data_IF_831130206940
#
_entry.id   IF_831130206940
#
_cell.length_a   1.000
_cell.length_b   1.000
_cell.length_c   1.000
_cell.angle_alpha   90.00
_cell.angle_beta   90.00
_cell.angle_gamma   90.00
#
_symmetry.space_group_name_H-M   'P 1'
#
loop_
_entity.id
_entity.type
_entity.pdbx_description
1 polymer ?
#
# COMPACT_ATOMS: atom_id res chain seq x y z
N UNK A 1 -32.50 1.60 -27.76
CA UNK A 1 -32.64 0.42 -27.15
C UNK A 1 -31.76 0.77 -25.81
N UNK A 2 -32.58 1.84 -24.81
CA UNK A 2 -31.87 2.05 -23.32
C UNK A 2 -32.21 1.19 -22.63
N UNK A 3 -31.59 0.10 -23.00
CA UNK A 3 -31.72 -1.08 -21.97
C UNK A 3 -30.55 -1.15 -20.62
N UNK A 4 -29.46 -0.59 -20.64
CA UNK A 4 -28.38 -0.44 -20.06
C UNK A 4 -28.00 0.61 -19.55
N UNK A 5 -27.72 1.32 -18.50
CA UNK A 5 -27.72 2.47 -17.92
C UNK A 5 -26.26 2.85 -18.81
N UNK A 6 -25.78 4.09 -18.77
CA UNK A 6 -24.27 4.13 -19.40
C UNK A 6 -23.40 4.19 -18.08
N UNK A 7 -21.98 3.74 -18.51
CA UNK A 7 -21.01 3.69 -17.38
C UNK A 7 -20.15 4.69 -17.18
N UNK A 8 -19.83 5.46 -16.24
CA UNK A 8 -19.50 6.67 -16.16
C UNK A 8 -17.47 6.35 -16.79
N UNK A 9 -17.43 7.02 -17.84
CA UNK A 9 -15.71 6.95 -18.25
C UNK A 9 -14.93 8.33 -17.93
N UNK A 10 -14.15 7.95 -16.93
CA UNK A 10 -13.31 8.88 -16.86
C UNK A 10 -12.79 9.79 -17.98
N UNK A 11 -12.04 11.34 -17.74
CA UNK A 11 -11.41 11.90 -18.49
C UNK A 11 -10.23 11.19 -19.03
N UNK A 12 -9.80 11.67 -20.04
CA UNK A 12 -8.67 11.12 -21.19
C UNK A 12 -7.42 10.99 -19.81
N UNK A 13 -7.40 12.19 -19.31
CA UNK A 13 -6.17 12.50 -18.35
C UNK A 13 -6.07 11.40 -17.25
N UNK A 14 -6.94 11.50 -16.86
CA UNK A 14 -7.30 10.21 -15.71
C UNK A 14 -6.89 9.20 -16.25
N UNK A 15 -7.58 8.72 -17.34
CA UNK A 15 -7.44 7.10 -17.60
C UNK A 15 -6.44 7.04 -17.71
N UNK A 16 -4.98 7.97 -18.59
CA UNK A 16 -3.53 7.74 -18.91
C UNK A 16 -2.66 7.90 -17.38
N UNK A 17 -3.42 8.53 -16.29
CA UNK A 17 -3.14 8.56 -15.18
C UNK A 17 -3.10 7.15 -14.12
N UNK A 18 -4.38 7.04 -14.46
CA UNK A 18 -4.57 5.47 -13.99
C UNK A 18 -4.13 4.03 -15.16
N UNK A 19 -3.80 4.42 -16.22
CA UNK A 19 -3.00 3.11 -17.09
C UNK A 19 -1.16 3.12 -16.08
N UNK A 20 -0.77 4.71 -16.08
CA UNK A 20 0.49 4.13 -15.68
C UNK A 20 0.49 4.05 -14.14
N UNK A 21 -0.40 3.92 -13.40
CA UNK A 21 -0.37 4.10 -11.72
C UNK A 21 -0.60 2.53 -11.77
N UNK A 22 -1.44 1.55 -12.38
CA UNK A 22 -1.54 0.46 -12.40
C UNK A 22 -0.11 -0.31 -13.13
N UNK A 23 0.16 0.31 -14.16
CA UNK A 23 1.77 -0.16 -14.33
C UNK A 23 2.72 0.24 -13.44
N UNK A 24 2.68 0.74 -12.71
CA UNK A 24 3.49 0.93 -11.44
C UNK A 24 3.54 -0.18 -10.51
N UNK A 25 2.41 -0.27 -10.11
CA UNK A 25 1.83 -1.88 -9.32
C UNK A 25 2.39 -2.81 -9.52
N UNK A 26 2.24 -2.98 -10.91
CA UNK A 26 2.64 -4.57 -11.71
C UNK A 26 4.10 -4.39 -11.60
N UNK A 27 4.65 -3.57 -11.69
CA UNK A 27 6.20 -3.29 -11.95
C UNK A 27 6.40 -3.93 -9.97
N UNK A 28 6.11 -3.23 -9.03
CA UNK A 28 6.08 -3.55 -7.62
C UNK A 28 6.13 -5.29 -7.49
N UNK A 29 4.93 -5.30 -7.83
CA UNK A 29 4.16 -6.97 -8.00
C UNK A 29 6.09 -7.85 -8.64
N UNK A 30 5.72 -7.58 -9.98
CA UNK A 30 6.77 -8.66 -10.48
C UNK A 30 8.56 -8.29 -9.41
N UNK A 31 8.80 -7.03 -9.11
CA UNK A 31 9.99 -6.58 -7.91
C UNK A 31 9.84 -7.59 -6.48
N UNK A 32 8.55 -7.60 -6.25
CA UNK A 32 8.46 -8.36 -4.57
C UNK A 32 8.59 -10.38 -5.68
N UNK A 33 8.65 -10.30 -6.36
CA UNK A 33 8.86 -11.99 -6.68
C UNK A 33 9.93 -12.32 -6.87
N UNK A 34 11.14 -11.23 -7.68
CA UNK A 34 12.11 -11.23 -7.63
C UNK A 34 12.93 -11.29 -6.17
N UNK A 35 12.42 -10.47 -5.68
CA UNK A 35 13.02 -10.61 -4.03
C UNK A 35 12.42 -12.17 -3.74
N UNK A 36 11.52 -12.75 -3.68
CA UNK A 36 11.21 -13.85 -3.30
C UNK A 36 12.08 -14.82 -4.15
N UNK A 37 11.95 -14.68 -5.45
CA UNK A 37 12.99 -15.65 -5.43
C UNK A 37 14.61 -15.49 -5.09
N UNK A 38 15.03 -14.26 -5.36
CA UNK A 38 17.11 -13.98 -4.14
C UNK A 38 16.46 -14.91 -3.01
N UNK A 39 15.51 -14.67 -2.25
CA UNK A 39 15.80 -15.12 -0.85
C UNK A 39 15.55 -16.41 -0.51
N UNK A 40 14.62 -17.22 -1.57
CA UNK A 40 14.57 -18.61 -2.13
C UNK A 40 16.32 -19.05 -2.27
N UNK A 41 17.45 -18.06 -3.14
CA UNK A 41 17.96 -18.84 -3.18
C UNK A 41 19.14 -18.66 -2.22
N UNK A 42 18.89 -17.71 -1.32
CA UNK A 42 19.73 -17.59 -0.08
C UNK A 42 19.61 -18.70 0.81
N UNK A 43 18.00 -19.03 1.28
CA UNK A 43 17.75 -20.17 1.96
C UNK A 43 18.19 -21.67 2.03
N UNK A 44 17.94 -21.90 0.53
CA UNK A 44 18.73 -23.14 0.19
C UNK A 44 20.25 -23.20 -0.04
N UNK A 45 20.89 -22.47 -0.06
CA UNK A 45 22.48 -22.03 0.23
C UNK A 45 22.65 -21.88 1.70
N UNK A 46 21.32 -22.34 2.57
CA UNK A 46 22.08 -21.95 3.67
C UNK A 46 22.54 -20.77 4.40
N UNK A 47 21.79 -19.76 4.14
CA UNK A 47 22.35 -17.94 3.95
C UNK A 47 21.39 -17.21 4.24
N UNK A 48 20.80 -17.37 5.95
CA UNK A 48 19.98 -17.07 6.44
C UNK A 48 20.02 -15.36 6.96
N UNK A 49 20.10 -14.31 5.88
CA UNK A 49 20.39 -13.06 6.20
C UNK A 49 18.80 -12.23 6.51
N UNK A 50 17.63 -13.29 6.33
CA UNK A 50 16.75 -12.40 6.61
C UNK A 50 15.90 -12.47 8.30
N UNK A 51 17.00 -13.13 9.18
CA UNK A 51 17.07 -13.54 10.35
C UNK A 51 17.72 -12.32 11.31
N UNK A 52 18.88 -11.29 10.48
CA UNK A 52 19.33 -10.75 11.01
C UNK A 52 19.04 -9.15 10.15
N UNK A 53 18.79 -9.07 9.04
CA UNK A 53 18.76 -7.99 8.43
C UNK A 53 17.49 -7.74 8.21
N UNK A 54 16.45 -7.15 8.76
CA UNK A 54 15.52 -6.01 8.27
C UNK A 54 15.17 -6.02 7.08
N UNK A 55 15.83 -5.88 6.21
CA UNK A 55 16.04 -5.96 4.51
C UNK A 55 17.05 -6.46 4.05
N UNK A 56 16.91 -7.68 3.57
CA UNK A 56 18.30 -7.96 3.01
C UNK A 56 18.08 -7.65 1.77
N UNK A 57 17.55 -6.86 0.90
CA UNK A 57 17.91 -6.24 0.08
C UNK A 57 18.64 -4.95 0.06
N UNK A 58 18.54 -4.09 1.40
CA UNK A 58 19.29 -2.99 2.04
C UNK A 58 21.08 -3.06 1.52
N UNK A 59 21.48 -2.21 2.00
CA UNK A 59 23.35 -1.65 1.49
C UNK A 59 23.57 -2.62 2.05
N UNK A 60 23.49 -2.85 3.45
CA UNK A 60 24.72 -3.69 3.61
C UNK A 60 24.42 -5.15 3.45
N UNK A 61 23.43 -5.49 3.81
CA UNK A 61 22.92 -7.02 3.11
C UNK A 61 23.48 -7.04 1.66
N UNK A 62 23.09 -6.33 0.80
CA UNK A 62 23.66 -6.61 -0.88
C UNK A 62 25.31 -6.62 -0.77
N UNK A 63 25.80 -5.63 -0.08
CA UNK A 63 27.48 -5.70 -0.51
C UNK A 63 28.07 -7.01 0.65
N UNK A 64 27.38 -7.99 1.18
CA UNK A 64 27.47 -9.10 2.08
C UNK A 64 27.47 -10.34 0.77
N UNK A 65 26.08 -10.08 0.01
CA UNK A 65 25.41 -10.78 -1.25
C UNK A 65 26.51 -10.68 -2.21
N UNK A 66 26.99 -9.94 -2.53
CA UNK A 66 27.94 -9.29 -3.90
C UNK A 66 29.53 -10.34 -3.49
N UNK A 67 29.76 -10.19 -2.64
CA UNK A 67 31.07 -10.29 -2.16
C UNK A 67 31.08 -12.17 -1.93
N UNK A 68 29.96 -12.40 -1.44
CA UNK A 68 29.43 -14.12 -1.56
C UNK A 68 29.71 -14.68 -3.10
N UNK A 69 29.35 -13.96 -4.21
CA UNK A 69 29.01 -13.87 -5.42
C UNK A 69 30.36 -13.74 -6.04
N UNK A 70 31.36 -13.03 -5.27
CA UNK A 70 32.43 -12.93 -6.60
C UNK A 70 33.51 -14.15 -5.88
N UNK A 71 32.97 -14.44 -4.84
CA UNK A 71 34.04 -14.80 -3.93
C UNK A 71 33.40 -16.16 -3.73
N UNK A 72 32.65 -17.61 -3.79
CA UNK A 72 32.38 -18.79 -3.84
C UNK A 72 33.08 -20.15 -3.10
N UNK A 73 32.40 -20.22 -1.96
CA UNK A 73 33.05 -21.19 -1.33
C UNK A 73 34.56 -20.23 0.15
N UNK A 74 35.02 -19.50 -0.05
CA UNK A 74 35.83 -18.98 0.74
C UNK A 74 35.19 -18.20 1.85
N UNK A 75 36.29 -18.25 3.46
CA UNK A 75 35.26 -17.88 4.57
C UNK A 75 35.54 -16.51 4.55
N UNK A 76 35.21 -15.17 5.07
CA UNK A 76 35.38 -13.72 5.14
C UNK A 76 34.75 -13.46 6.27
N UNK A 77 35.16 -12.13 6.50
CA UNK A 77 34.52 -11.47 7.99
C UNK A 77 33.80 -10.22 7.37
N UNK A 78 32.55 -10.37 8.06
CA UNK A 78 31.38 -9.49 7.57
C UNK A 78 31.13 -8.26 8.34
N UNK A 79 32.64 -8.00 8.93
CA UNK A 79 33.04 -6.16 9.54
C UNK A 79 32.54 -5.24 9.30
N UNK A 80 33.77 -5.49 7.76
CA UNK A 80 34.12 -3.97 6.42
C UNK A 80 32.91 -4.41 6.18
N UNK A 81 31.58 -4.80 6.09
CA UNK A 81 30.11 -4.87 4.98
C UNK A 81 29.07 -4.49 6.14
N UNK A 82 29.37 -4.17 7.46
CA UNK A 82 27.80 -4.25 7.91
C UNK A 82 28.39 -2.22 8.42
N UNK A 83 27.35 -1.69 8.27
CA UNK A 83 26.67 -0.39 8.62
C UNK A 83 26.55 -0.26 10.11
N UNK A 84 26.91 0.76 11.05
CA UNK A 84 26.62 1.12 12.72
C UNK A 84 25.01 1.03 12.50
N UNK A 85 24.09 0.88 11.79
CA UNK A 85 22.95 1.20 12.31
C UNK A 85 22.54 -0.57 12.34
N UNK A 86 23.35 -1.33 11.96
CA UNK A 86 22.73 -2.69 12.21
C UNK A 86 22.32 -2.85 13.38
N UNK A 87 21.41 -3.78 13.65
CA UNK A 87 21.00 -4.14 15.25
C UNK A 87 21.47 -5.15 16.14
N UNK A 88 22.25 -6.19 14.75
CA UNK A 88 22.53 -7.60 15.04
C UNK A 88 23.93 -7.08 15.51
N UNK A 89 24.55 -7.73 16.49
CA UNK A 89 26.10 -8.18 16.74
C UNK A 89 26.86 -8.49 15.45
N UNK A 90 28.19 -7.77 15.09
CA UNK A 90 28.98 -8.94 14.15
C UNK A 90 28.99 -10.13 13.72
N UNK A 91 28.80 -10.99 15.42
CA UNK A 91 29.17 -12.05 15.74
C UNK A 91 27.83 -13.27 14.98
N UNK A 92 26.89 -12.68 15.22
CA UNK A 92 25.85 -13.46 15.10
C UNK A 92 25.50 -13.32 13.47
N UNK A 93 25.65 -12.12 12.66
CA UNK A 93 25.68 -12.43 11.26
C UNK A 93 26.91 -13.32 10.46
N UNK A 94 27.91 -13.15 11.55
CA UNK A 94 28.65 -13.97 10.92
C UNK A 94 28.33 -15.51 11.02
N UNK A 95 27.60 -15.68 12.13
CA UNK A 95 27.71 -17.40 12.29
C UNK A 95 25.77 -17.68 11.25
N UNK A 96 25.29 -16.66 10.88
CA UNK A 96 23.99 -16.87 9.63
C UNK A 96 24.88 -16.69 8.73
N UNK A 97 25.83 -16.36 8.23
CA UNK A 97 26.46 -16.62 6.96
C UNK A 97 27.49 -17.81 6.40
N UNK A 98 26.93 -18.93 7.48
CA UNK A 98 27.98 -20.59 7.26
C UNK A 98 27.12 -21.18 6.35
N UNK A 99 26.71 -21.07 5.30
CA UNK A 99 26.06 -21.66 4.08
C UNK A 99 27.28 -21.18 2.79
N UNK A 100 26.61 -22.56 1.97
CA UNK A 100 27.85 -22.43 0.73
C UNK A 100 26.69 -22.56 -0.40
N UNK A 101 26.93 -20.92 -1.32
CA UNK A 101 26.30 -21.34 -2.87
C UNK A 101 26.48 -22.23 -3.79
N UNK A 102 25.93 -22.97 -3.81
CA UNK A 102 25.98 -23.99 -5.42
C UNK A 102 26.82 -22.25 -6.72
N UNK A 103 27.03 -22.91 -7.79
CA UNK A 103 27.69 -22.59 -8.86
C UNK A 103 25.87 -22.04 -9.90
N UNK A 104 25.20 -23.00 -9.97
CA UNK A 104 23.97 -22.54 -10.55
C UNK A 104 22.87 -21.76 -9.65
N UNK A 105 23.05 -21.54 -8.06
CA UNK A 105 22.18 -20.72 -7.29
C UNK A 105 22.85 -19.56 -7.13
N UNK A 106 23.92 -18.94 -7.38
CA UNK A 106 24.98 -17.86 -7.30
C UNK A 106 24.18 -17.23 -8.42
N UNK A 107 24.47 -18.05 -9.66
CA UNK A 107 23.80 -17.50 -11.34
C UNK A 107 22.36 -16.97 -11.30
N UNK A 108 21.69 -17.54 -10.54
CA UNK A 108 20.36 -17.07 -10.51
C UNK A 108 20.18 -16.30 -9.67
N UNK A 109 20.99 -16.08 -8.55
CA UNK A 109 20.60 -15.07 -7.79
C UNK A 109 21.29 -13.95 -7.95
N UNK A 110 22.34 -13.53 -9.08
CA UNK A 110 22.93 -12.59 -9.82
C UNK A 110 21.75 -12.22 -10.56
N UNK A 111 21.03 -12.88 -11.41
CA UNK A 111 20.33 -12.50 -12.63
C UNK A 111 18.80 -11.86 -11.85
N UNK A 112 18.67 -12.44 -10.74
CA UNK A 112 17.69 -11.67 -9.86
C UNK A 112 17.76 -10.66 -9.42
N UNK A 113 19.14 -9.85 -8.73
CA UNK A 113 19.81 -9.24 -8.25
C UNK A 113 19.79 -8.12 -9.27
N UNK A 114 20.10 -8.26 -10.66
CA UNK A 114 20.09 -7.57 -11.55
C UNK A 114 19.00 -6.90 -11.93
N UNK A 115 17.84 -7.79 -12.02
CA UNK A 115 16.42 -7.44 -12.73
C UNK A 115 16.17 -6.73 -11.56
N UNK A 116 16.01 -6.73 -10.58
CA UNK A 116 15.71 -6.14 -9.35
C UNK A 116 16.22 -4.76 -9.86
N UNK A 117 17.71 -4.10 -9.90
CA UNK A 117 17.93 -2.99 -10.19
C UNK A 117 17.40 -2.08 -11.58
N UNK A 118 17.02 -3.05 -12.29
CA UNK A 118 16.57 -2.99 -13.86
C UNK A 118 14.92 -2.48 -13.40
N UNK A 119 14.46 -2.97 -12.83
CA UNK A 119 13.08 -2.64 -12.86
C UNK A 119 12.91 -1.58 -11.17
N UNK A 120 13.77 -1.33 -10.70
CA UNK A 120 13.96 -0.20 -10.43
C UNK A 120 14.23 1.16 -10.54
N UNK A 121 14.85 0.77 -11.97
CA UNK A 121 14.91 2.18 -12.86
C UNK A 121 13.70 2.32 -13.59
N UNK A 122 13.21 1.51 -14.03
CA UNK A 122 11.95 1.09 -15.03
C UNK A 122 11.01 1.96 -14.17
N UNK A 123 10.36 1.50 -12.88
CA UNK A 123 9.76 2.02 -11.87
C UNK A 123 9.84 3.53 -11.75
N UNK A 124 11.10 4.09 -11.19
CA UNK A 124 11.39 5.22 -11.31
C UNK A 124 10.93 6.23 -12.39
N UNK A 125 11.29 6.11 -13.75
CA UNK A 125 10.64 6.69 -15.03
C UNK A 125 9.14 6.27 -15.12
N UNK A 126 9.03 5.47 -14.89
CA UNK A 126 7.08 5.62 -14.86
C UNK A 126 7.00 6.83 -13.84
N UNK A 127 7.10 6.95 -12.62
CA UNK A 127 6.81 7.72 -11.53
C UNK A 127 7.11 9.27 -11.74
N UNK A 128 8.46 9.24 -12.37
CA UNK A 128 8.33 10.19 -13.32
C UNK A 128 7.14 11.53 -14.23
N UNK A 129 6.89 10.39 -15.04
CA UNK A 129 5.79 10.40 -15.70
C UNK A 129 3.97 10.54 -15.08
N UNK A 130 4.41 10.13 -14.00
CA UNK A 130 2.91 10.26 -13.37
C UNK A 130 3.17 11.99 -12.52
N UNK A 131 4.21 11.97 -11.89
CA UNK A 131 4.50 13.08 -11.01
C UNK A 131 4.10 14.50 -12.34
N UNK A 132 4.30 13.87 -13.61
CA UNK A 132 3.65 15.23 -14.44
C UNK A 132 2.77 15.21 -14.91
N UNK A 133 2.08 14.34 -14.92
CA UNK A 133 0.70 14.41 -15.36
C UNK A 133 -0.41 14.53 -14.08
N UNK A 134 0.50 14.24 -12.81
CA UNK A 134 -0.30 14.77 -12.07
C UNK A 134 -0.71 16.28 -11.12
N UNK A 135 0.44 17.03 -11.97
CA UNK A 135 0.46 18.33 -11.90
C UNK A 135 -0.96 19.47 -11.75
N UNK A 136 -1.76 19.21 -12.80
CA UNK A 136 -2.68 19.34 -13.04
C UNK A 136 -3.82 19.66 -11.89
N UNK A 137 -3.25 18.69 -11.00
CA UNK A 137 -4.29 18.59 -9.91
C UNK A 137 -3.82 18.71 -8.40
N UNK A 138 -3.02 20.48 -8.24
CA UNK A 138 -2.46 20.49 -7.16
C UNK A 138 -3.43 20.71 -5.96
N UNK A 139 -4.24 20.82 -5.89
CA UNK A 139 -5.37 21.23 -4.79
C UNK A 139 -6.02 20.05 -4.27
N UNK A 140 -6.08 18.82 -4.88
CA UNK A 140 -6.67 17.39 -4.46
C UNK A 140 -5.40 17.34 -3.74
N UNK A 141 -4.42 16.34 -4.34
CA UNK A 141 -3.37 16.49 -3.66
C UNK A 141 -3.08 17.49 -1.96
N UNK A 142 -2.78 18.42 -2.54
CA UNK A 142 -2.68 18.71 -1.17
C UNK A 142 -4.33 19.02 -0.02
N UNK A 143 -4.40 18.57 -0.57
CA UNK A 143 -6.11 18.25 0.29
C UNK A 143 -6.36 16.85 1.16
N UNK A 144 -5.57 16.12 0.04
CA UNK A 144 -5.51 14.39 0.35
C UNK A 144 -4.34 13.93 1.43
N UNK A 145 -3.21 15.10 1.21
CA UNK A 145 -2.08 14.86 2.40
C UNK A 145 -2.79 15.24 3.57
N UNK A 146 -3.94 15.87 3.91
CA UNK A 146 -4.41 16.71 5.34
C UNK A 146 -4.80 15.47 5.52
N UNK A 147 -5.30 14.64 4.83
CA UNK A 147 -6.05 13.20 5.49
C UNK A 147 -5.00 11.80 6.13
N UNK A 148 -5.32 11.79 7.32
CA UNK A 148 -3.85 10.63 8.13
C UNK A 148 -4.12 9.40 7.30
N UNK A 149 -2.87 9.31 6.86
CA UNK A 149 -2.28 7.71 6.15
C UNK A 149 -2.29 8.03 4.42
N UNK A 150 -2.24 9.27 4.02
CA UNK A 150 -1.90 9.46 2.92
C UNK A 150 -0.75 10.83 3.14
N UNK A 151 -0.74 11.49 4.42
CA UNK A 151 0.16 12.93 4.41
C UNK A 151 1.71 11.68 4.09
N UNK A 152 1.82 10.74 4.10
CA UNK A 152 3.35 10.17 4.44
C UNK A 152 3.58 9.78 2.87
N UNK A 153 2.70 9.58 1.77
CA UNK A 153 3.49 8.57 0.35
C UNK A 153 2.42 9.53 -0.59
N UNK A 154 3.17 10.61 -1.30
CA UNK A 154 2.07 11.40 -1.89
C UNK A 154 1.68 10.37 -3.07
N UNK A 155 2.23 9.08 -3.56
CA UNK A 155 1.86 8.12 -4.66
C UNK A 155 0.56 7.60 -3.96
N UNK A 156 0.52 7.46 -2.99
CA UNK A 156 -0.48 7.17 -2.39
C UNK A 156 -2.03 7.86 -2.97
N UNK A 157 -1.77 8.92 -2.87
CA UNK A 157 -2.69 10.01 -2.90
C UNK A 157 -2.86 10.00 -4.53
N UNK A 158 -2.04 9.88 -4.99
CA UNK A 158 -2.15 10.26 -6.87
C UNK A 158 -3.05 8.85 -7.04
N UNK A 159 -2.62 7.52 -6.46
CA UNK A 159 -3.30 6.47 -6.46
C UNK A 159 -4.96 6.64 -6.69
N UNK A 160 -4.82 7.14 -5.66
CA UNK A 160 -6.86 7.39 -5.14
C UNK A 160 -7.48 8.70 -6.51
N UNK A 161 -6.59 9.50 -6.89
CA UNK A 161 -6.84 10.49 -7.68
C UNK A 161 -7.28 9.79 -8.93
N UNK A 162 -6.30 8.67 -8.99
CA UNK A 162 -6.33 7.73 -10.52
C UNK A 162 -7.22 7.07 -10.58
N UNK A 163 -7.31 5.90 -9.48
CA UNK A 163 -8.67 5.51 -9.39
C UNK A 163 -10.36 6.18 -9.43
N UNK A 164 -10.38 6.98 -8.66
CA UNK A 164 -11.66 7.97 -8.20
C UNK A 164 -11.83 9.03 -9.21
N UNK A 165 -11.01 9.96 -9.88
CA UNK A 165 -11.05 10.82 -10.89
C UNK A 165 -10.94 11.79 -9.72
N UNK A 166 -10.59 13.24 -10.30
CA UNK A 166 -10.93 14.83 -9.62
C UNK A 166 -12.27 15.30 -9.11
N UNK A 167 -13.03 15.01 -10.33
CA UNK A 167 -14.48 15.35 -9.94
C UNK A 167 -15.70 14.45 -9.07
N UNK A 168 -15.59 14.88 -8.09
CA UNK A 168 -16.99 13.94 -6.93
C UNK A 168 -18.51 13.91 -7.72
N UNK A 169 -18.83 15.11 -8.54
CA UNK A 169 -19.54 15.26 -8.51
C UNK A 169 -20.94 14.19 -9.51
N UNK A 170 -19.88 13.24 -10.02
CA UNK A 170 -20.07 11.76 -10.33
C UNK A 170 -20.75 11.37 -9.56
N UNK A 171 -20.45 11.44 -8.61
CA UNK A 171 -21.12 10.28 -6.71
C UNK A 171 -22.58 11.31 -6.07
N UNK A 172 -23.38 10.92 -6.74
CA UNK A 172 -24.59 11.35 -5.91
C UNK A 172 -24.08 11.97 -4.35
N UNK A 173 -23.63 10.42 -3.99
CA UNK A 173 -23.41 10.50 -1.94
C UNK A 173 -22.08 9.56 -1.99
N UNK A 174 -21.51 10.12 -0.64
CA UNK A 174 -20.45 9.04 -0.25
C UNK A 174 -20.88 7.37 -0.28
N UNK A 175 -22.37 7.16 -0.10
CA UNK A 175 -22.34 5.78 -0.37
C UNK A 175 -22.16 5.55 -1.62
N UNK A 176 -22.56 6.03 -2.58
CA UNK A 176 -22.47 5.94 -3.92
C UNK A 176 -21.03 4.93 -4.34
N UNK A 177 -19.95 6.18 -4.08
CA UNK A 177 -18.18 6.21 -3.76
C UNK A 177 -18.13 4.81 -3.38
N UNK A 178 -18.88 4.29 -1.85
CA UNK A 178 -17.63 3.31 -1.07
C UNK A 178 -18.91 2.04 -1.74
N UNK A 179 -19.91 1.82 -2.38
CA UNK A 179 -20.69 0.76 -2.99
C UNK A 179 -19.88 0.66 -4.19
N UNK A 180 -19.70 1.72 -5.35
CA UNK A 180 -18.71 1.69 -6.49
C UNK A 180 -17.17 0.92 -6.46
N UNK A 181 -17.00 1.25 -5.01
CA UNK A 181 -15.25 1.02 -4.79
C UNK A 181 -14.99 -0.64 -4.18
N UNK A 182 -16.52 -1.25 -3.98
CA UNK A 182 -16.50 -2.66 -3.43
C UNK A 182 -16.65 -2.36 -2.49
N UNK A 183 -16.63 -1.48 -1.23
CA UNK A 183 -16.86 -1.89 0.60
C UNK A 183 -17.45 -2.12 0.95
N UNK A 184 -18.43 -2.00 0.23
CA UNK A 184 -19.82 -2.71 0.88
C UNK A 184 -20.38 -3.79 0.96
N UNK A 185 -20.75 -4.70 2.05
CA UNK A 185 -21.19 -6.19 1.78
C UNK A 185 -22.38 -6.21 0.84
N UNK A 186 -22.50 -7.35 0.15
CA UNK A 186 -23.29 -7.66 -0.77
C UNK A 186 -24.43 -8.12 0.07
N UNK A 187 -25.62 -7.24 -0.18
CA UNK A 187 -26.97 -7.66 0.54
C UNK A 187 -27.82 -8.99 -0.64
N UNK A 188 -26.90 -10.60 -0.07
CA UNK A 188 -27.22 -11.38 -0.40
C UNK A 188 -28.34 -12.13 0.65
N UNK A 189 -29.64 -12.02 0.44
CA UNK A 189 -30.64 -12.27 1.31
C UNK A 189 -31.86 -12.34 0.12
N UNK A 190 -32.50 -14.18 0.72
CA UNK A 190 -33.19 -14.36 0.34
C UNK A 190 -34.27 -15.17 1.72
N UNK A 191 -35.32 -14.93 1.35
CA UNK A 191 -36.83 -15.34 2.42
C UNK A 191 -35.97 -15.36 3.65
N UNK A 192 -35.64 -14.22 4.17
CA UNK A 192 -35.26 -14.09 5.79
C UNK A 192 -33.80 -14.58 6.33
N UNK A 193 -33.56 -15.56 5.07
CA UNK A 193 -32.16 -16.17 5.30
C UNK A 193 -31.12 -14.66 4.66
N UNK A 194 -29.63 -15.14 5.44
CA UNK A 194 -28.64 -13.69 4.82
C UNK A 194 -28.23 -15.16 4.17
N UNK A 195 -27.62 -15.37 3.21
CA UNK A 195 -26.64 -16.07 2.16
C UNK A 195 -25.05 -15.89 2.56
N UNK A 196 -25.21 -14.65 2.33
CA UNK A 196 -23.59 -14.27 2.40
C UNK A 196 -23.38 -12.38 3.04
N UNK A 197 -22.73 -12.27 3.72
CA UNK A 197 -22.11 -10.80 4.15
C UNK A 197 -20.50 -10.20 3.47
N UNK A 198 -20.32 -11.07 2.35
CA UNK A 198 -19.06 -11.19 1.90
C UNK A 198 -19.11 -9.93 1.21
N UNK A 199 -17.89 -8.94 1.13
CA UNK A 199 -17.62 -7.87 0.38
C UNK A 199 -17.88 -8.20 -1.20
N UNK A 200 -17.85 -7.32 -1.69
CA UNK A 200 -17.89 -7.87 -3.20
C UNK A 200 -16.26 -7.55 -3.64
N UNK A 201 -15.97 -8.55 -5.26
CA UNK A 201 -14.31 -8.48 -5.74
C UNK A 201 -14.11 -7.11 -6.33
N UNK A 202 -15.15 -6.46 -6.38
CA UNK A 202 -14.64 -5.08 -7.35
C UNK A 202 -13.82 -4.75 -6.08
N UNK A 203 -13.30 -2.86 -7.70
CA UNK A 203 -12.27 -2.53 -6.70
C UNK A 203 -10.94 -3.01 -6.26
N UNK A 204 -10.56 -3.87 -7.14
CA UNK A 204 -9.13 -4.50 -7.24
C UNK A 204 -8.27 -3.75 -6.86
N UNK A 205 -7.81 -2.23 -7.44
CA UNK A 205 -7.07 -1.59 -6.85
C UNK A 205 -7.36 -0.53 -6.04
N UNK A 206 -8.17 -0.08 -5.90
CA UNK A 206 -8.72 0.93 -4.74
C UNK A 206 -8.94 0.48 -3.57
N UNK A 207 -9.40 -0.86 -2.99
CA UNK A 207 -9.73 -1.51 -2.06
C UNK A 207 -8.62 -1.78 -1.35
N UNK A 208 -7.04 -2.24 -1.53
CA UNK A 208 -6.01 -2.32 -1.24
C UNK A 208 -5.56 -0.95 -0.50
N UNK A 209 -5.35 -0.20 -1.09
CA UNK A 209 -5.44 0.93 -1.42
C UNK A 209 -5.73 1.96 -0.08
N UNK A 210 -6.95 1.42 0.09
CA UNK A 210 -7.44 2.33 1.25
C UNK A 210 -7.48 1.64 2.68
N UNK A 211 -7.32 0.06 2.61
CA UNK A 211 -7.02 -0.67 3.88
C UNK A 211 -5.63 -0.12 4.18
N UNK A 212 -4.69 -0.15 3.23
CA UNK A 212 -3.63 0.17 3.89
C UNK A 212 -3.43 1.28 4.42
N UNK A 213 -4.20 2.81 3.76
CA UNK A 213 -4.35 3.85 4.17
C UNK A 213 -5.00 4.01 5.62
N UNK A 214 -6.56 3.14 6.24
CA UNK A 214 -6.68 3.30 7.15
C UNK A 214 -5.96 2.34 8.21
N UNK A 215 -4.91 1.25 8.06
CA UNK A 215 -3.95 1.03 8.85
C UNK A 215 -2.95 1.77 9.03
N UNK A 216 -2.21 2.34 8.33
CA UNK A 216 -1.28 3.03 8.40
C UNK A 216 -1.55 4.45 9.43
N UNK A 217 -2.14 4.94 9.89
CA UNK A 217 -2.02 6.25 10.73
C UNK A 217 -2.13 5.23 12.39
N UNK A 218 -2.58 3.74 12.70
CA UNK A 218 -2.52 2.86 13.61
C UNK A 218 -0.88 2.35 13.84
N UNK A 219 -0.66 2.44 12.91
CA UNK A 219 1.04 1.47 12.99
C UNK A 219 2.37 2.55 13.16
N UNK A 220 1.80 4.01 12.57
CA UNK A 220 2.84 5.15 13.57
C UNK A 220 2.53 5.90 14.71
N UNK A 221 1.45 4.76 15.76
CA UNK A 221 1.41 4.81 17.00
C UNK A 221 1.29 3.20 18.07
N UNK A 222 1.94 2.13 16.83
CA UNK A 222 2.26 0.98 17.43
C UNK A 222 2.70 0.69 18.85
N UNK A 223 3.74 1.20 19.49
CA UNK A 223 4.19 1.39 20.41
C UNK A 223 3.16 1.27 21.58
N UNK A 224 2.33 2.05 21.61
CA UNK A 224 1.10 2.47 22.52
C UNK A 224 -0.48 1.32 22.13
N UNK A 225 -0.24 0.38 21.24
CA UNK A 225 -1.26 -0.23 21.01
C UNK A 225 -0.92 -1.69 21.46
N UNK A 226 -1.82 -2.43 22.52
CA UNK A 226 -1.57 -3.61 22.55
C UNK A 226 -2.11 -4.61 21.60
N UNK A 227 -1.78 -5.56 21.92
CA UNK A 227 -1.80 -6.71 20.40
C UNK A 227 -3.61 -6.84 20.86
N UNK A 228 -4.38 -6.47 21.92
CA UNK A 228 -6.26 -6.28 21.92
C UNK A 228 -6.49 -5.27 20.89
N UNK A 229 -5.67 -3.81 20.56
CA UNK A 229 -5.96 -3.27 19.93
C UNK A 229 -5.57 -3.44 18.40
N UNK A 230 -4.88 -4.03 18.07
CA UNK A 230 -4.95 -4.76 16.70
C UNK A 230 -6.07 -5.60 16.29
N UNK A 231 -6.79 -6.55 17.26
CA UNK A 231 -7.93 -7.24 16.53
C UNK A 231 -8.94 -6.57 16.58
N UNK A 232 -8.86 -4.99 17.28
CA UNK A 232 -10.38 -4.20 17.49
C UNK A 232 -10.05 -2.82 15.95
N UNK A 233 -8.86 -2.98 15.69
CA UNK A 233 -8.49 -2.67 13.69
C UNK A 233 -9.21 -3.25 13.59
N UNK A 234 -9.12 -4.63 13.42
CA UNK A 234 -9.62 -5.50 12.27
C UNK A 234 -11.22 -5.69 12.25
N UNK A 235 -11.73 -5.43 13.64
CA UNK A 235 -13.41 -5.43 13.30
C UNK A 235 -13.71 -4.00 12.94
N UNK A 236 -12.80 -2.95 13.36
CA UNK A 236 -13.38 -1.73 12.98
C UNK A 236 -13.46 -1.35 11.43
N UNK A 237 -12.27 -1.83 10.79
CA UNK A 237 -12.70 -2.04 9.12
C UNK A 237 -13.68 -2.89 8.56
N UNK A 238 -14.24 -3.59 9.22
CA UNK A 238 -14.99 -4.51 9.12
C UNK A 238 -16.81 -3.92 9.46
N UNK A 239 -16.92 -3.11 10.43
CA UNK A 239 -17.93 -2.45 11.21
C UNK A 239 -18.28 -1.21 10.61
N UNK A 240 -17.94 -0.91 9.52
CA UNK A 240 -18.35 0.43 8.62
C UNK A 240 -17.85 1.83 9.10
N UNK A 241 -17.09 1.68 10.21
CA UNK A 241 -16.01 3.24 10.61
C UNK A 241 -14.61 3.33 9.71
N UNK A 242 -15.00 2.52 8.74
CA UNK A 242 -14.31 2.80 7.13
C UNK A 242 -15.32 3.83 7.24
N UNK A 243 -16.72 3.83 6.59
CA UNK A 243 -17.35 4.98 6.33
C UNK A 243 -17.01 6.45 6.72
N UNK A 244 -16.99 6.42 8.04
CA UNK A 244 -16.42 7.68 8.54
C UNK A 244 -14.90 8.50 8.04
N UNK A 245 -13.88 7.84 7.57
CA UNK A 245 -12.74 8.54 6.69
C UNK A 245 -13.08 8.56 5.52
N UNK A 246 -14.42 7.96 4.65
CA UNK A 246 -14.45 8.38 3.36
C UNK A 246 -15.69 9.20 3.34
N UNK A 247 -16.50 9.40 4.61
CA UNK A 247 -17.30 10.68 4.78
C UNK A 247 -16.30 12.22 5.14
N UNK A 248 -15.35 12.11 5.46
CA UNK A 248 -14.32 13.01 5.45
C UNK A 248 -13.71 13.28 4.36
N UNK A 249 -13.11 12.45 3.29
CA UNK A 249 -12.93 12.30 2.00
C UNK A 249 -13.55 13.37 1.33
N UNK A 250 -15.33 12.67 1.42
CA UNK A 250 -16.13 13.66 0.61
C UNK A 250 -16.36 14.87 1.16
N UNK A 251 -15.95 15.84 2.69
CA UNK A 251 -16.21 16.78 2.81
C UNK A 251 -15.28 17.11 2.94
N UNK A 252 -14.03 16.96 2.50
CA UNK A 252 -13.04 17.56 1.85
C UNK A 252 -12.95 17.92 0.27
N UNK A 253 -13.30 17.30 -0.93
CA UNK A 253 -13.30 16.99 -2.16
C UNK A 253 -14.64 18.02 -2.19
N UNK A 254 -15.37 18.92 -1.36
CA UNK A 254 -16.32 20.17 -1.70
C UNK A 254 -17.12 19.76 -2.49
N UNK A 255 -17.65 18.34 -1.74
CA UNK A 255 -19.20 17.68 -1.93
C UNK A 255 -20.01 18.11 -0.76
N UNK A 256 -21.31 18.96 -1.14
CA UNK A 256 -22.41 19.49 -0.16
C UNK A 256 -22.63 18.16 0.69
N UNK A 257 -22.48 18.55 2.19
CA UNK A 257 -22.81 17.32 2.71
C UNK A 257 -24.46 17.49 2.95
N UNK A 258 -24.62 15.82 3.03
CA UNK A 258 -26.33 16.07 2.90
C UNK A 258 -26.39 16.45 4.88
N UNK A 259 -27.64 17.22 4.66
CA UNK A 259 -27.98 17.83 5.73
C UNK A 259 -27.81 17.29 7.39
N UNK A 260 -27.70 16.50 7.36
CA UNK A 260 -27.86 15.64 8.87
C UNK A 260 -26.15 15.72 9.51
N UNK A 261 -25.27 16.31 8.97
CA UNK A 261 -24.01 16.77 10.00
C UNK A 261 -24.28 18.03 11.07
N UNK A 262 -25.01 17.91 12.07
CA UNK A 262 -24.28 19.45 12.84
C UNK A 262 -23.26 19.13 13.69
N UNK A 263 -22.70 18.53 14.01
CA UNK A 263 -21.29 17.91 15.09
C UNK A 263 -19.86 17.94 14.62
N UNK A 264 -19.92 18.60 13.40
CA UNK A 264 -18.23 18.59 12.93
C UNK A 264 -17.68 20.10 13.67
N UNK A 265 -16.94 20.05 14.77
CA UNK A 265 -16.49 21.09 15.73
C UNK A 265 -14.70 20.60 15.25
N UNK A 266 -14.22 22.00 14.86
CA UNK A 266 -13.47 22.50 14.45
C UNK A 266 -12.31 23.05 15.56
N UNK A 267 -11.58 22.51 16.85
CA UNK A 267 -10.43 22.91 17.82
C UNK A 267 -9.09 22.74 17.10
N UNK A 268 -8.70 24.26 16.82
CA UNK A 268 -7.61 24.36 16.68
C UNK A 268 -6.82 23.45 15.33
N UNK A 269 -7.69 24.16 14.68
CA UNK A 269 -7.21 23.36 13.31
C UNK A 269 -7.41 21.67 13.21
N UNK A 270 -7.55 21.44 13.90
CA UNK A 270 -7.60 19.76 13.87
C UNK A 270 -9.28 19.08 13.38
N UNK A 271 -9.59 18.62 12.68
CA UNK A 271 -10.74 18.12 12.99
C UNK A 271 -10.98 16.70 14.12
N UNK A 272 -12.23 17.06 14.66
CA UNK A 272 -12.18 16.14 15.99
C UNK A 272 -13.30 15.76 15.25
N UNK A 273 -13.04 14.21 14.77
CA UNK A 273 -14.97 13.43 14.38
C UNK A 273 -15.60 12.86 15.61
N UNK A 274 -16.01 13.94 16.68
CA UNK A 274 -16.77 12.75 17.23
C UNK A 274 -18.04 12.41 16.57
N UNK A 275 -17.46 10.89 16.41
CA UNK A 275 -18.80 10.33 16.05
C UNK A 275 -19.40 9.87 16.73
N UNK A 276 -20.95 9.98 16.82
CA UNK A 276 -21.71 9.59 17.52
C UNK A 276 -22.48 8.76 16.42
N UNK A 277 -21.93 7.22 16.60
CA UNK A 277 -22.24 6.28 15.15
C UNK A 277 -23.93 5.56 15.67
N UNK A 278 -24.99 6.39 15.92
CA UNK A 278 -26.44 6.17 16.24
C UNK A 278 -27.52 5.85 15.15
N UNK A 279 -26.76 6.57 13.83
CA UNK A 279 -27.71 7.03 12.87
C UNK A 279 -27.53 6.26 11.12
N UNK A 280 -26.53 5.27 10.85
CA UNK A 280 -26.61 4.62 10.05
C UNK A 280 -26.20 3.20 9.87
N UNK A 281 -28.09 2.68 9.83
CA UNK A 281 -28.46 1.64 9.89
C UNK A 281 -29.85 1.78 8.91
#
# INVERSE_FOLDING_TARGET
CDMVSPSFIPPPDIRQLRDLMRYRSKLTNIMTSEKNRALNCLTVSNLKLDDVFSDVFGKSSRSVIRYILEHPGETFQVAPFIDRRCKHPVEEIQAVIDGTISHQQAVKLRECLQHLDELGVHKTNVEKEILCLVRQYPYQLELLQTVPGFSGNIMTAIALISEIGADMSVFPSAKHLVSWAGCCPRNDQSSKKVKSTRISRAGVYLKPLLVQVAIQPFTANADKLSAAGAVEIRCQICDGRFLSMWAALFIFLGCPLPPCQKDLHVHNGRIVILASVAWIF
#
